data_IF_244447432798
#
_entry.id   IF_244447432798
#
_cell.length_a   1.000
_cell.length_b   1.000
_cell.length_c   1.000
_cell.angle_alpha   90.00
_cell.angle_beta   90.00
_cell.angle_gamma   90.00
#
_symmetry.space_group_name_H-M   'P 1'
#
loop_
_entity.id
_entity.type
_entity.pdbx_description
1 polymer ?
#
# COMPACT_ATOMS: atom_id res chain seq x y z
N UNK A 1 -61.11 4.27 42.63
CA UNK A 1 -60.44 5.17 42.29
C UNK A 1 -58.90 5.26 43.01
N UNK A 2 -58.03 4.48 41.80
CA UNK A 2 -56.65 4.32 41.45
C UNK A 2 -56.37 3.76 40.36
N UNK A 3 -56.11 5.18 39.72
CA UNK A 3 -55.24 4.94 38.30
C UNK A 3 -53.69 5.06 38.58
N UNK A 4 -53.30 3.25 38.18
CA UNK A 4 -51.94 3.16 38.07
C UNK A 4 -51.08 4.54 37.04
N UNK A 5 -50.18 4.78 36.87
CA UNK A 5 -49.40 5.27 36.31
C UNK A 5 -48.38 4.88 36.06
N UNK A 6 -48.11 3.73 35.44
CA UNK A 6 -47.05 2.98 34.80
C UNK A 6 -46.48 4.15 33.93
N UNK A 7 -44.84 4.30 35.03
CA UNK A 7 -44.61 5.62 34.14
C UNK A 7 -43.16 4.31 32.87
N UNK A 8 -43.40 4.61 31.75
CA UNK A 8 -42.54 3.61 30.82
C UNK A 8 -41.34 4.18 30.65
N UNK A 9 -40.15 3.61 31.29
CA UNK A 9 -38.75 3.92 30.92
C UNK A 9 -38.33 3.57 29.63
N UNK A 10 -38.77 4.76 28.24
CA UNK A 10 -37.58 4.18 27.65
C UNK A 10 -36.05 3.91 27.39
N UNK A 11 -35.71 2.84 27.13
CA UNK A 11 -34.34 2.32 27.51
C UNK A 11 -34.01 2.97 25.98
N UNK A 12 -33.09 4.08 26.00
CA UNK A 12 -32.03 4.07 24.66
C UNK A 12 -31.42 3.52 24.50
N UNK A 13 -31.29 2.15 23.71
CA UNK A 13 -29.96 1.76 23.31
C UNK A 13 -29.01 2.66 22.56
N UNK A 14 -27.73 2.72 23.75
CA UNK A 14 -26.84 3.95 22.91
C UNK A 14 -25.65 2.94 22.08
N UNK A 15 -25.96 3.30 21.24
CA UNK A 15 -24.90 2.18 20.45
C UNK A 15 -23.43 2.38 20.78
N UNK A 16 -22.88 1.80 20.95
CA UNK A 16 -21.52 1.69 20.86
C UNK A 16 -20.96 2.24 19.87
N UNK A 17 -20.35 3.03 19.81
CA UNK A 17 -19.12 3.40 18.24
C UNK A 17 -18.21 2.68 18.40
N UNK A 18 -18.20 1.21 17.94
CA UNK A 18 -17.20 0.37 17.72
C UNK A 18 -16.79 0.34 16.19
N UNK A 19 -15.43 0.32 16.06
CA UNK A 19 -14.81 -0.26 14.32
C UNK A 19 -15.94 -0.97 13.51
N UNK A 20 -16.75 -0.96 12.18
CA UNK A 20 -17.52 -1.86 11.72
C UNK A 20 -16.40 -2.60 11.85
N UNK A 21 -17.22 -4.01 11.26
CA UNK A 21 -16.47 -4.95 10.60
C UNK A 21 -15.56 -4.72 8.82
N UNK A 22 -14.32 -5.24 8.83
CA UNK A 22 -13.67 -4.82 7.61
C UNK A 22 -14.19 -5.46 6.68
N UNK A 23 -14.92 -3.93 5.84
CA UNK A 23 -15.74 -3.67 4.77
C UNK A 23 -15.01 -3.03 3.48
N UNK A 24 -13.62 -2.77 3.63
CA UNK A 24 -12.92 -1.90 2.43
C UNK A 24 -11.81 -3.14 1.83
N UNK A 25 -12.10 -2.91 0.83
CA UNK A 25 -11.32 -4.01 -0.01
C UNK A 25 -10.35 -3.28 -0.68
N UNK A 26 -8.89 -3.29 -0.80
CA UNK A 26 -7.79 -2.42 -1.80
C UNK A 26 -8.23 -2.56 -3.22
N UNK A 27 -7.56 -1.84 -3.73
CA UNK A 27 -7.48 -2.02 -5.37
C UNK A 27 -6.18 -2.10 -5.70
N UNK A 28 -6.40 -3.49 -6.55
CA UNK A 28 -4.84 -3.85 -7.09
C UNK A 28 -4.86 -3.51 -8.33
N UNK A 29 -3.85 -2.68 -8.76
CA UNK A 29 -3.28 -2.12 -9.71
C UNK A 29 -2.68 -2.68 -10.77
N UNK A 30 -3.02 -2.83 -11.99
CA UNK A 30 -1.67 -4.18 -12.99
C UNK A 30 -0.74 -3.40 -13.76
N UNK A 31 0.67 -3.59 -13.69
CA UNK A 31 1.80 -3.19 -13.61
C UNK A 31 1.88 -3.99 -15.18
N UNK A 32 2.16 -3.22 -16.15
CA UNK A 32 2.44 -3.87 -17.74
C UNK A 32 3.53 -2.47 -18.29
N UNK A 33 4.93 -2.87 -18.90
CA UNK A 33 5.99 -2.33 -19.33
C UNK A 33 6.92 -2.94 -20.20
N UNK A 34 7.39 -2.25 -20.97
CA UNK A 34 6.46 -1.40 -22.12
C UNK A 34 4.63 -2.08 -22.66
N UNK A 35 4.56 -1.59 -23.79
CA UNK A 35 3.80 -1.79 -24.38
C UNK A 35 3.88 -3.07 -25.77
N UNK A 36 3.35 -4.40 -25.30
CA UNK A 36 3.46 -5.27 -27.05
C UNK A 36 3.99 -4.85 -28.40
N UNK A 37 4.74 -5.55 -28.96
CA UNK A 37 4.82 -5.04 -30.71
C UNK A 37 5.15 -3.72 -30.77
N UNK A 38 5.79 -2.91 -29.35
CA UNK A 38 5.77 -1.30 -29.72
C UNK A 38 7.30 -1.13 -29.44
N UNK A 39 8.03 -0.20 -30.02
CA UNK A 39 9.68 -0.07 -30.14
C UNK A 39 10.00 0.59 -28.56
N UNK A 40 10.52 0.15 -27.98
CA UNK A 40 10.77 0.67 -26.80
C UNK A 40 12.68 1.42 -26.76
N UNK A 41 13.08 2.17 -25.54
CA UNK A 41 14.56 2.72 -25.73
C UNK A 41 14.57 2.84 -23.79
N UNK A 42 15.40 2.28 -24.33
CA UNK A 42 15.81 2.28 -22.24
C UNK A 42 17.45 2.11 -21.94
N UNK A 43 17.95 2.76 -20.81
CA UNK A 43 19.29 2.40 -20.34
C UNK A 43 20.07 1.62 -19.52
N UNK A 44 21.47 1.40 -19.43
CA UNK A 44 21.74 0.72 -18.63
C UNK A 44 21.50 0.79 -17.47
N UNK A 45 20.63 -0.26 -16.83
CA UNK A 45 20.21 -0.39 -15.35
C UNK A 45 18.46 -0.44 -15.82
N UNK A 46 17.96 0.06 -16.59
CA UNK A 46 17.15 0.62 -16.97
C UNK A 46 15.86 -1.34 -16.85
N UNK A 47 14.94 -1.03 -16.59
CA UNK A 47 13.65 -2.34 -16.72
C UNK A 47 13.21 -1.99 -18.16
N UNK A 48 13.69 -3.23 -18.57
CA UNK A 48 12.92 -3.51 -19.73
C UNK A 48 11.62 -3.92 -20.14
N UNK A 49 11.64 -4.72 -19.03
CA UNK A 49 10.10 -5.78 -18.92
C UNK A 49 9.94 -5.89 -17.90
N UNK A 50 8.45 -4.82 -17.13
CA UNK A 50 7.86 -5.27 -15.73
C UNK A 50 6.52 -5.64 -16.34
N UNK A 51 6.36 -6.36 -14.78
CA UNK A 51 5.04 -7.18 -15.01
C UNK A 51 4.66 -7.40 -13.37
N UNK A 52 3.40 -7.11 -13.35
CA UNK A 52 2.80 -7.66 -12.05
C UNK A 52 1.50 -6.90 -11.62
N UNK A 53 1.98 -6.63 -10.02
CA UNK A 53 0.53 -5.61 -9.44
C UNK A 53 1.14 -5.14 -8.59
N UNK A 54 0.36 -4.26 -8.28
CA UNK A 54 0.48 -3.14 -6.89
C UNK A 54 -0.71 -3.24 -6.37
N UNK A 55 -0.46 -2.88 -4.99
CA UNK A 55 -2.10 -2.77 -4.13
C UNK A 55 -1.97 -1.35 -3.98
N UNK A 56 -3.05 -0.58 -4.30
CA UNK A 56 -3.19 0.61 -3.64
C UNK A 56 -4.36 0.84 -2.85
N UNK A 57 -3.82 1.23 -1.42
CA UNK A 57 -4.58 1.66 0.08
C UNK A 57 -5.19 3.10 -0.48
N UNK A 58 -6.69 3.64 -0.37
CA UNK A 58 -6.78 4.87 -0.10
C UNK A 58 -6.94 4.55 1.87
N UNK A 59 -6.76 6.17 2.45
CA UNK A 59 -6.29 6.35 3.60
C UNK A 59 -6.52 7.92 4.45
N UNK A 60 -6.13 7.99 5.08
CA UNK A 60 -5.92 9.53 6.01
C UNK A 60 -4.10 9.55 5.90
N UNK A 61 -3.54 10.72 5.56
CA UNK A 61 -2.17 11.29 6.35
C UNK A 61 -2.59 12.19 7.13
N UNK A 62 -1.71 12.00 8.12
CA UNK A 62 -1.22 12.73 9.18
C UNK A 62 0.07 13.59 8.66
N UNK A 63 -0.17 14.91 9.04
CA UNK A 63 1.32 15.67 8.45
C UNK A 63 2.34 16.20 9.86
N UNK A 64 1.56 16.26 10.66
CA UNK A 64 2.07 16.57 12.27
C UNK A 64 1.54 15.49 13.15
N UNK A 65 2.30 14.99 14.42
CA UNK A 65 1.93 14.46 15.23
C UNK A 65 0.61 14.73 15.92
N UNK A 66 -0.68 14.10 16.45
CA UNK A 66 -1.44 14.76 17.08
C UNK A 66 -1.83 14.18 18.45
N UNK A 67 -2.14 14.76 19.79
CA UNK A 67 -2.57 14.05 20.91
C UNK A 67 -4.12 14.08 20.81
N UNK A 68 -4.75 13.33 20.95
CA UNK A 68 -5.96 13.37 21.58
C UNK A 68 -6.70 12.68 22.70
N UNK A 69 -6.16 13.37 23.85
CA UNK A 69 -7.25 13.52 25.06
C UNK A 69 -5.83 12.15 25.54
N UNK A 70 -4.92 12.09 25.42
CA UNK A 70 -3.49 10.96 25.75
C UNK A 70 -3.50 9.87 24.65
N UNK A 71 -4.28 10.07 23.55
CA UNK A 71 -3.02 9.04 22.63
C UNK A 71 -2.71 9.81 21.47
N UNK A 72 -1.07 9.95 21.56
CA UNK A 72 -0.49 10.40 20.92
C UNK A 72 -0.24 9.72 19.65
N UNK A 73 -1.03 10.20 18.57
CA UNK A 73 -1.19 9.78 17.03
C UNK A 73 0.23 10.16 16.15
N UNK A 74 0.99 9.46 15.35
CA UNK A 74 2.17 10.72 14.93
C UNK A 74 1.56 10.79 13.64
N UNK A 75 2.68 11.73 12.94
CA UNK A 75 2.68 12.03 11.67
C UNK A 75 2.74 10.85 10.37
N UNK A 76 2.21 10.22 9.29
CA UNK A 76 2.05 9.19 8.65
C UNK A 76 0.60 9.09 8.37
N UNK A 77 0.78 7.90 7.18
CA UNK A 77 -0.27 7.37 6.20
C UNK A 77 -1.01 6.16 7.37
N UNK A 78 -2.32 6.24 7.77
CA UNK A 78 -3.20 5.53 7.91
C UNK A 78 -3.94 4.63 6.90
N UNK A 79 -4.13 3.76 6.88
CA UNK A 79 -4.89 2.84 5.58
C UNK A 79 -6.53 2.92 6.01
N UNK A 80 -6.75 2.77 5.52
CA UNK A 80 -8.35 2.35 5.08
C UNK A 80 -8.68 0.45 5.36
N UNK A 81 -9.56 0.63 6.57
CA UNK A 81 -10.16 -0.69 6.61
C UNK A 81 -11.35 -0.81 6.78
N UNK A 82 -12.54 0.06 7.12
CA UNK A 82 -14.05 -0.28 6.92
C UNK A 82 -14.37 1.63 6.84
N UNK A 83 -15.33 1.16 6.10
CA UNK A 83 -16.18 3.02 6.18
C UNK A 83 -17.84 2.85 6.45
N UNK A 84 -18.68 3.23 6.66
CA UNK A 84 -19.91 3.96 6.89
C UNK A 84 -20.32 4.59 6.08
N UNK A 85 -21.97 5.58 6.83
CA UNK A 85 -22.29 6.72 5.85
C UNK A 85 -21.70 8.35 5.74
N UNK A 86 -21.19 8.13 6.86
CA UNK A 86 -20.96 9.20 7.46
C UNK A 86 -18.74 9.72 7.58
N UNK A 87 -18.23 8.03 8.31
CA UNK A 87 -17.59 8.28 8.33
C UNK A 87 -16.17 7.29 7.51
N UNK A 88 -15.20 7.18 7.86
CA UNK A 88 -14.11 6.06 7.12
C UNK A 88 -13.12 5.36 8.65
N UNK A 89 -13.16 4.16 8.47
CA UNK A 89 -12.08 3.34 9.51
C UNK A 89 -10.59 3.31 8.79
N UNK A 90 -9.83 3.51 9.98
CA UNK A 90 -8.11 3.65 9.65
C UNK A 90 -7.86 2.49 10.83
N UNK A 91 -7.26 1.39 9.94
CA UNK A 91 -5.65 0.72 10.73
C UNK A 91 -5.14 1.59 11.33
N UNK A 92 -3.92 1.24 12.50
CA UNK A 92 -2.47 2.03 12.88
C UNK A 92 -2.11 0.75 12.93
N UNK A 93 -0.53 1.51 12.79
CA UNK A 93 0.98 0.50 13.73
C UNK A 93 1.33 0.95 15.09
N UNK A 94 1.80 -0.34 16.46
CA UNK A 94 2.08 0.09 17.41
C UNK A 94 3.64 1.34 17.62
N UNK A 95 4.24 1.01 16.34
CA UNK A 95 5.69 1.07 16.46
C UNK A 95 5.68 1.87 15.12
N UNK A 96 7.02 2.25 14.79
CA UNK A 96 7.28 3.47 13.68
C UNK A 96 8.54 2.28 12.87
N UNK A 97 7.89 1.04 12.01
CA UNK A 97 8.50 0.14 11.96
C UNK A 97 8.92 0.35 10.62
N UNK A 98 8.03 1.44 9.83
CA UNK A 98 8.00 1.40 8.19
C UNK A 98 7.77 2.95 8.25
N UNK A 99 8.86 3.36 7.23
CA UNK A 99 8.68 4.62 6.57
C UNK A 99 7.51 5.28 6.10
N UNK A 100 7.23 6.29 6.93
CA UNK A 100 5.80 6.85 6.07
C UNK A 100 4.76 6.41 6.95
N UNK A 101 4.89 5.22 7.70
CA UNK A 101 3.46 4.87 8.21
C UNK A 101 3.12 4.82 9.73
N UNK A 102 1.91 5.62 9.74
CA UNK A 102 1.03 6.00 10.99
C UNK A 102 1.21 5.52 12.14
N UNK A 103 1.47 5.63 13.43
CA UNK A 103 1.53 4.46 14.23
C UNK A 103 0.97 5.43 15.66
N UNK A 104 0.52 4.68 16.56
CA UNK A 104 0.04 5.18 17.87
C UNK A 104 0.50 4.32 18.90
N UNK A 105 1.78 4.65 19.97
CA UNK A 105 2.08 3.77 20.90
C UNK A 105 1.38 3.81 21.89
N UNK A 106 1.43 2.52 23.16
CA UNK A 106 0.31 2.67 23.87
C UNK A 106 0.55 3.83 24.80
N UNK A 107 -0.74 4.57 24.81
CA UNK A 107 -0.65 5.36 26.24
C UNK A 107 -1.05 5.01 27.27
N UNK A 108 -0.68 5.86 28.19
CA UNK A 108 -1.05 6.01 29.83
C UNK A 108 -1.45 6.93 30.41
N UNK A 109 -1.86 6.76 31.09
CA UNK A 109 -2.80 7.79 32.18
C UNK A 109 -2.08 8.76 33.16
N UNK A 110 -2.29 9.86 33.62
CA UNK A 110 -1.84 10.80 34.93
C UNK A 110 -1.17 10.06 35.69
N UNK A 111 -1.72 8.71 35.68
CA UNK A 111 -1.35 7.84 37.10
C UNK A 111 0.01 6.97 36.87
N UNK A 112 0.00 6.62 35.38
CA UNK A 112 0.76 5.58 34.60
C UNK A 112 0.25 4.81 34.14
N UNK A 113 -1.05 4.55 34.12
CA UNK A 113 -2.22 2.98 34.22
C UNK A 113 -2.24 3.58 32.65
N UNK A 114 -1.85 1.81 31.82
CA UNK A 114 -2.06 1.79 30.12
C UNK A 114 -4.35 2.08 30.31
N UNK A 115 -4.12 3.48 28.83
CA UNK A 115 -5.24 3.52 28.82
C UNK A 115 -5.73 2.54 27.74
N UNK A 116 -7.15 2.34 27.84
CA UNK A 116 -7.67 1.12 26.63
C UNK A 116 -6.95 1.31 25.19
N UNK A 117 -6.38 -0.12 24.43
CA UNK A 117 -6.11 -0.05 23.13
C UNK A 117 -7.04 0.36 22.31
N UNK A 118 -6.52 1.75 21.70
CA UNK A 118 -7.83 2.11 20.50
C UNK A 118 -7.86 0.97 19.40
N UNK A 119 -9.05 0.82 18.73
CA UNK A 119 -9.13 -0.59 17.63
C UNK A 119 -8.90 0.32 16.21
N UNK A 120 -9.53 1.50 15.94
CA UNK A 120 -9.04 2.34 15.09
C UNK A 120 -8.80 3.67 15.13
N UNK A 121 -8.86 4.67 14.02
CA UNK A 121 -9.00 5.97 13.72
C UNK A 121 -9.96 5.98 12.88
N UNK A 122 -10.63 6.92 13.48
CA UNK A 122 -12.26 7.04 12.46
C UNK A 122 -12.04 8.17 12.16
N UNK A 123 -12.22 8.97 10.69
CA UNK A 123 -12.29 10.14 10.26
C UNK A 123 -13.81 10.27 9.73
N UNK A 124 -14.07 11.75 9.96
CA UNK A 124 -15.61 12.31 9.21
C UNK A 124 -15.00 12.46 7.51
N UNK A 125 -16.20 11.51 6.74
CA UNK A 125 -16.31 12.36 6.00
C UNK A 125 -16.50 13.96 4.89
N UNK A 126 -17.45 14.56 6.02
CA UNK A 126 -17.91 15.75 5.54
C UNK A 126 -16.82 16.72 6.79
N UNK A 127 -16.07 16.40 7.82
CA UNK A 127 -15.47 16.94 8.56
C UNK A 127 -14.22 17.16 8.63
N UNK A 128 -13.05 18.13 9.11
CA UNK A 128 -12.12 17.79 9.14
C UNK A 128 -12.12 17.04 11.18
N UNK A 129 -12.44 16.14 11.34
CA UNK A 129 -12.57 15.24 12.69
C UNK A 129 -12.30 14.24 12.55
N UNK A 130 -10.83 13.86 13.17
CA UNK A 130 -10.58 12.49 13.29
C UNK A 130 -10.82 11.94 14.58
N UNK A 131 -10.94 10.83 15.49
CA UNK A 131 -11.36 10.21 16.53
C UNK A 131 -10.40 8.78 16.98
N UNK A 132 -9.94 8.56 18.03
CA UNK A 132 -9.37 7.54 18.27
C UNK A 132 -11.01 6.41 18.55
N UNK A 133 -10.99 5.24 18.49
CA UNK A 133 -12.21 4.65 18.96
C UNK A 133 -11.74 3.63 19.70
N UNK A 134 -11.80 3.62 21.31
CA UNK A 134 -11.68 2.86 22.06
C UNK A 134 -12.78 1.55 22.30
N UNK A 135 -12.47 0.61 21.95
CA UNK A 135 -13.33 -0.70 22.19
C UNK A 135 -13.91 -0.64 23.87
N UNK A 136 -15.29 -0.21 24.19
CA UNK A 136 -15.58 -0.03 25.69
C UNK A 136 -17.03 0.77 25.65
N UNK A 137 -17.01 0.87 26.94
CA UNK A 137 -18.71 2.47 27.30
C UNK A 137 -18.02 3.19 27.53
N UNK A 138 -16.92 3.26 26.60
CA UNK A 138 -15.64 4.95 26.51
C UNK A 138 -16.83 5.23 24.96
N UNK A 139 -17.13 6.88 24.53
CA UNK A 139 -17.49 7.25 23.42
C UNK A 139 -16.17 7.39 22.69
N UNK A 140 -16.83 7.62 21.44
CA UNK A 140 -15.20 8.14 20.34
C UNK A 140 -14.46 9.12 21.04
N UNK A 141 -13.19 9.20 20.58
CA UNK A 141 -12.47 10.52 21.87
C UNK A 141 -12.26 10.97 20.44
N UNK A 142 -12.73 12.35 20.18
CA UNK A 142 -12.40 13.26 18.92
C UNK A 142 -11.46 14.23 19.03
N UNK A 143 -10.96 14.72 17.88
CA UNK A 143 -10.45 15.79 17.89
C UNK A 143 -10.65 16.92 16.50
N UNK A 144 -10.83 18.04 16.48
CA UNK A 144 -11.07 18.97 15.43
C UNK A 144 -10.31 19.62 15.09
N UNK A 145 -9.28 19.98 15.46
CA UNK A 145 -7.58 20.96 15.54
C UNK A 145 -7.04 21.01 14.82
N UNK A 146 -6.64 19.55 14.61
CA UNK A 146 -6.02 19.39 13.06
C UNK A 146 -6.78 18.47 12.31
N UNK A 147 -6.19 18.87 11.03
CA UNK A 147 -6.67 18.73 9.92
C UNK A 147 -5.46 17.11 9.37
N UNK A 148 -6.02 16.81 8.13
CA UNK A 148 -5.82 15.59 7.78
C UNK A 148 -5.97 15.66 5.92
N UNK A 149 -5.73 14.40 5.81
CA UNK A 149 -5.33 14.68 3.95
C UNK A 149 -5.94 13.39 3.90
N UNK A 150 -7.09 12.67 2.93
CA UNK A 150 -7.41 11.68 2.12
C UNK A 150 -6.25 11.55 0.96
N UNK A 151 -5.66 10.57 0.84
CA UNK A 151 -4.94 9.73 -0.19
C UNK A 151 -4.91 8.88 -0.22
N UNK A 152 -4.27 8.36 -1.60
CA UNK A 152 -4.13 7.11 -2.23
C UNK A 152 -2.74 6.48 -2.37
N UNK A 153 -1.86 5.76 -1.32
CA UNK A 153 -0.95 5.41 -1.37
C UNK A 153 -1.10 3.87 -1.89
N UNK A 154 0.20 3.27 -2.95
CA UNK A 154 0.75 2.58 -3.14
C UNK A 154 1.37 1.78 -1.89
N UNK A 155 0.53 0.25 -1.61
CA UNK A 155 1.30 -0.55 -0.57
C UNK A 155 1.47 -1.62 -1.13
N UNK A 156 2.72 -1.99 -1.02
CA UNK A 156 3.39 -2.98 -0.80
C UNK A 156 3.09 -4.39 0.15
N UNK A 157 1.88 -5.18 -1.02
CA UNK A 157 1.13 -6.59 -0.30
C UNK A 157 2.17 -7.64 -0.70
N UNK A 158 2.26 -8.74 0.28
CA UNK A 158 3.14 -9.41 0.06
C UNK A 158 2.58 -10.72 -1.52
N UNK A 159 1.04 -10.40 -1.77
CA UNK A 159 0.70 -10.97 -2.72
C UNK A 159 0.62 -10.19 -4.16
N UNK A 160 1.73 -9.23 -3.71
CA UNK A 160 2.26 -8.50 -5.21
C UNK A 160 3.40 -9.14 -5.67
N UNK A 161 3.48 -10.17 -6.65
CA UNK A 161 4.58 -10.34 -7.42
C UNK A 161 4.49 -9.41 -8.78
N UNK A 162 5.92 -8.73 -8.64
CA UNK A 162 6.33 -8.53 -9.94
C UNK A 162 7.67 -8.96 -10.50
N UNK A 163 8.06 -9.31 -11.79
CA UNK A 163 8.75 -9.64 -12.53
C UNK A 163 9.05 -8.59 -13.23
N UNK A 164 10.63 -8.53 -13.58
CA UNK A 164 11.21 -7.70 -14.68
C UNK A 164 12.54 -8.09 -15.04
N UNK A 165 12.65 -7.74 -16.51
CA UNK A 165 13.91 -7.55 -16.73
C UNK A 165 14.57 -6.49 -16.87
N UNK A 166 15.75 -6.56 -16.90
CA UNK A 166 17.02 -4.99 -16.22
C UNK A 166 17.98 -5.47 -17.71
N UNK A 167 18.44 -4.48 -18.64
CA UNK A 167 19.25 -4.16 -19.31
C UNK A 167 20.45 -3.86 -18.94
N UNK A 168 21.41 -4.54 -18.95
CA UNK A 168 22.81 -5.48 -17.78
C UNK A 168 23.87 -4.85 -18.87
N UNK A 169 23.20 -4.81 -19.73
CA UNK A 169 24.48 -3.94 -21.11
C UNK A 169 25.09 -4.80 -22.36
N UNK A 170 26.01 -4.67 -23.24
CA UNK A 170 26.48 -5.58 -24.73
C UNK A 170 27.86 -5.13 -24.27
N UNK A 171 28.71 -6.50 -24.85
CA UNK A 171 30.05 -7.02 -24.78
C UNK A 171 30.39 -7.92 -26.16
N UNK A 172 30.79 -7.12 -27.27
CA UNK A 172 30.58 -7.68 -28.22
C UNK A 172 29.54 -7.93 -29.01
N UNK A 173 29.18 -9.77 -29.27
CA UNK A 173 27.61 -9.98 -29.49
C UNK A 173 26.81 -10.38 -28.81
N UNK A 174 27.80 -10.84 -27.38
CA UNK A 174 26.84 -10.96 -26.10
C UNK A 174 25.97 -10.05 -25.36
N UNK A 175 24.63 -9.88 -25.24
CA UNK A 175 23.92 -9.23 -24.48
C UNK A 175 23.53 -10.09 -22.92
N UNK A 176 23.80 -8.84 -21.89
CA UNK A 176 23.29 -9.43 -20.56
C UNK A 176 22.14 -8.97 -20.26
N UNK A 177 21.21 -9.38 -19.53
CA UNK A 177 20.03 -9.29 -19.01
C UNK A 177 19.95 -9.84 -17.59
N UNK A 178 19.64 -8.79 -16.42
CA UNK A 178 19.29 -8.94 -15.08
C UNK A 178 17.84 -9.77 -15.09
N UNK A 179 17.44 -10.33 -14.09
CA UNK A 179 16.28 -10.89 -13.77
C UNK A 179 15.82 -10.65 -12.48
N UNK A 180 14.85 -10.01 -11.97
CA UNK A 180 14.32 -9.90 -10.45
C UNK A 180 12.74 -10.31 -10.43
N UNK A 181 12.24 -10.73 -9.32
CA UNK A 181 11.17 -10.88 -8.36
C UNK A 181 11.06 -10.22 -7.29
N UNK A 182 10.04 -9.92 -7.20
CA UNK A 182 10.02 -8.61 -5.97
C UNK A 182 8.25 -9.03 -5.84
N UNK A 183 8.35 -9.36 -3.98
CA UNK A 183 7.04 -9.43 -3.19
C UNK A 183 7.45 -8.57 -1.82
N UNK A 184 6.59 -7.53 -1.23
CA UNK A 184 6.55 -7.16 -0.19
C UNK A 184 7.72 -6.59 -0.25
N UNK A 185 8.24 -6.33 1.46
CA UNK A 185 8.87 -5.44 1.90
C UNK A 185 10.46 -5.82 2.19
N UNK A 186 11.06 -6.57 1.29
CA UNK A 186 12.17 -7.05 1.15
C UNK A 186 12.95 -6.98 0.63
N UNK A 187 14.20 -5.80 0.32
CA UNK A 187 14.58 -5.59 -1.04
C UNK A 187 15.45 -7.04 -0.83
N UNK A 188 15.30 -7.57 -1.50
CA UNK A 188 15.72 -8.94 -2.44
C UNK A 188 17.33 -8.41 -2.70
N UNK A 189 18.18 -8.61 -2.84
CA UNK A 189 20.09 -8.72 -3.54
C UNK A 189 19.34 -7.84 -4.96
N UNK A 190 20.60 -6.97 -5.37
CA UNK A 190 20.63 -6.47 -6.72
C UNK A 190 20.52 -7.97 -7.24
N UNK A 191 19.71 -7.96 -8.15
CA UNK A 191 19.92 -9.50 -9.29
C UNK A 191 20.08 -10.40 -8.54
N UNK A 192 18.87 -11.18 -8.93
CA UNK A 192 18.75 -12.76 -8.14
C UNK A 192 18.95 -13.59 -10.04
N UNK A 193 19.15 -13.26 -10.96
CA UNK A 193 20.19 -13.94 -11.80
C UNK A 193 20.13 -13.12 -12.94
N UNK A 194 21.31 -13.33 -13.81
CA UNK A 194 21.40 -12.69 -14.97
C UNK A 194 22.00 -13.59 -16.37
N UNK A 195 21.21 -13.23 -17.35
CA UNK A 195 21.02 -14.29 -19.21
C UNK A 195 21.95 -13.67 -19.63
N UNK A 196 22.87 -14.26 -20.44
CA UNK A 196 23.52 -13.97 -21.19
C UNK A 196 23.23 -14.70 -22.44
N UNK A 197 23.04 -13.71 -23.91
CA UNK A 197 22.87 -14.33 -25.13
C UNK A 197 23.47 -13.73 -26.22
N UNK A 198 23.63 -14.78 -26.97
CA UNK A 198 24.89 -14.18 -28.21
C UNK A 198 23.18 -13.95 -30.18
N UNK A 199 23.77 -12.42 -29.78
CA UNK A 199 23.49 -11.63 -31.12
C UNK A 199 23.79 -12.27 -32.53
N UNK A 200 24.41 -12.60 -32.08
CA UNK A 200 25.00 -13.18 -33.58
C UNK A 200 24.06 -14.15 -34.07
N UNK A 201 23.77 -15.12 -33.42
CA UNK A 201 22.76 -16.24 -33.76
C UNK A 201 21.26 -15.71 -33.88
N UNK A 202 20.84 -15.21 -32.94
CA UNK A 202 19.36 -14.36 -32.63
C UNK A 202 19.34 -12.95 -32.60
N UNK A 203 18.70 -12.68 -33.28
CA UNK A 203 17.92 -11.05 -32.72
C UNK A 203 16.79 -10.90 -31.55
N UNK A 204 16.74 -12.00 -31.24
CA UNK A 204 15.40 -12.60 -30.32
C UNK A 204 16.06 -13.08 -29.07
N UNK A 205 15.55 -12.88 -27.86
CA UNK A 205 16.08 -13.32 -26.56
C UNK A 205 14.32 -13.78 -25.78
N UNK A 206 14.96 -14.67 -25.88
CA UNK A 206 13.31 -15.31 -24.37
C UNK A 206 13.88 -15.76 -22.84
N UNK A 207 13.51 -15.30 -21.96
CA UNK A 207 12.98 -15.19 -20.46
C UNK A 207 12.09 -15.74 -19.74
N UNK A 208 11.98 -16.91 -19.40
CA UNK A 208 10.65 -16.95 -18.64
C UNK A 208 9.26 -16.74 -19.67
N UNK A 209 8.78 -17.52 -20.38
CA UNK A 209 8.19 -16.81 -21.42
C UNK A 209 7.98 -15.57 -21.96
N UNK A 210 8.16 -14.73 -21.72
CA UNK A 210 9.06 -13.22 -22.09
C UNK A 210 9.35 -13.35 -23.74
N UNK A 211 9.49 -12.99 -24.73
CA UNK A 211 9.99 -12.93 -25.87
C UNK A 211 10.10 -11.20 -25.99
N UNK A 212 11.28 -10.96 -26.57
CA UNK A 212 12.13 -10.12 -27.00
C UNK A 212 13.07 -10.06 -28.14
N UNK A 213 12.38 -8.93 -29.24
CA UNK A 213 13.46 -8.45 -30.31
C UNK A 213 14.09 -7.36 -30.15
N UNK A 214 15.56 -8.15 -30.06
CA UNK A 214 16.77 -6.75 -30.14
C UNK A 214 16.53 -6.03 -31.38
N UNK A 215 16.53 -4.81 -31.43
CA UNK A 215 16.83 -3.78 -32.41
C UNK A 215 18.20 -3.35 -32.80
N UNK A 216 18.94 -2.76 -31.82
CA UNK A 216 20.15 -2.15 -31.08
C UNK A 216 20.26 -2.49 -30.27
N UNK A 217 21.67 -2.66 -29.48
CA UNK A 217 22.10 -2.55 -27.72
C UNK A 217 23.61 -2.46 -28.04
N UNK A 218 23.76 -1.76 -27.11
CA UNK A 218 25.95 -1.08 -26.54
C UNK A 218 25.52 -0.87 -25.49
N UNK A 219 26.88 -0.72 -24.56
CA UNK A 219 26.78 -0.57 -23.49
C UNK A 219 25.99 0.36 -22.55
N UNK A 220 25.68 1.53 -23.11
CA UNK A 220 24.67 2.58 -22.73
C UNK A 220 23.10 2.11 -22.71
N UNK A 221 22.69 1.85 -23.98
CA UNK A 221 21.10 1.47 -24.49
C UNK A 221 20.88 0.54 -25.07
N UNK A 222 19.66 0.50 -24.99
CA UNK A 222 19.22 -0.97 -25.85
C UNK A 222 17.80 -0.04 -26.19
N UNK A 223 17.53 -0.81 -27.88
CA UNK A 223 16.13 -0.33 -28.42
C UNK A 223 15.52 -1.61 -28.69
N UNK A 224 14.65 -2.05 -28.37
CA UNK A 224 13.80 -3.60 -28.87
C UNK A 224 12.42 -3.31 -28.72
N UNK A 225 11.62 -4.76 -28.76
CA UNK A 225 10.08 -5.11 -28.75
C UNK A 225 10.06 -5.72 -27.94
N UNK A 226 9.16 -5.51 -27.31
CA UNK A 226 8.47 -6.87 -26.77
C UNK A 226 7.12 -7.64 -27.54
N UNK A 227 7.72 -8.97 -27.98
CA UNK A 227 6.65 -9.62 -28.46
C UNK A 227 5.52 -10.40 -27.51
N UNK A 228 6.04 -10.85 -26.34
CA UNK A 228 5.34 -11.54 -25.30
C UNK A 228 6.00 -10.88 -24.15
N UNK A 229 4.94 -10.64 -23.38
CA UNK A 229 5.37 -11.04 -21.92
C UNK A 229 5.84 -12.38 -20.99
N UNK A 230 5.78 -12.33 -19.59
CA UNK A 230 5.82 -13.07 -18.39
C UNK A 230 4.57 -14.43 -18.59
N UNK A 231 3.35 -13.32 -18.84
CA UNK A 231 2.08 -14.12 -18.76
C UNK A 231 2.19 -14.74 -20.25
N UNK A 232 2.72 -15.68 -20.53
CA UNK A 232 2.29 -17.01 -21.16
C UNK A 232 0.88 -17.91 -21.05
N UNK A 233 -0.01 -17.55 -21.18
CA UNK A 233 -0.71 -18.71 -22.15
C UNK A 233 -0.95 -18.81 -23.40
#
# INVERSE_FOLDING_TARGET
MRSYCALALAVTLAACASTPAPNYTPTRVPISFPKLNEETKVSLGEDMLRQGFYTEEDGIELRQENNIKGYRISAGFYPQIAEDKENTYHSFRLQSNREGAGYIPQARDFLGLPLPFPQSVRASKTKQETCIITGGLNGPICDTEHDFKRTRQPVLSERDLQQTLIYSGRVGDRIRIGYRESSGNMARPAFSNEAEYDLSTSSEIAYRGARIKVLEADNQKIRYIVLSNFNTN
#
